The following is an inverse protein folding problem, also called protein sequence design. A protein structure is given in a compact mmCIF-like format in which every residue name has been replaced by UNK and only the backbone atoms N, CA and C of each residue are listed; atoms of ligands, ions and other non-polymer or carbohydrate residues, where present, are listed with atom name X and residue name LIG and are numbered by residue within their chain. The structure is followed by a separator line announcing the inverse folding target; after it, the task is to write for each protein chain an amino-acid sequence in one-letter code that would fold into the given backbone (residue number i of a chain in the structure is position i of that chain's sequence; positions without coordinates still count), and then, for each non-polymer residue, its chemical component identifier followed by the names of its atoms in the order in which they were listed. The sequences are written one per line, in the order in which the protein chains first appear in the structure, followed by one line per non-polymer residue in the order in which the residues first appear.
data_IF_794557926120
#
_entry.id   IF_794557926120
#
_cell.length_a   1.000
_cell.length_b   1.000
_cell.length_c   1.000
_cell.angle_alpha   90.00
_cell.angle_beta   90.00
_cell.angle_gamma   90.00
#
_symmetry.space_group_name_H-M   'P 1'
#
loop_
_entity.id
_entity.type
_entity.pdbx_description
1 polymer ?
#
# COMPACT_ATOMS: atom_id res chain seq x y z
N UNK A 1 12.10 -33.07 15.95
CA UNK A 1 13.53 -31.14 16.27
C UNK A 1 12.19 -30.45 15.80
N UNK A 2 11.36 -29.96 16.64
CA UNK A 2 10.32 -29.07 17.00
C UNK A 2 10.61 -27.86 16.49
N UNK A 3 9.64 -26.87 15.82
CA UNK A 3 10.00 -25.25 15.82
C UNK A 3 9.97 -24.77 17.09
N UNK A 4 11.13 -23.79 17.26
CA UNK A 4 11.81 -23.41 18.72
C UNK A 4 10.75 -22.17 19.13
N UNK A 5 10.24 -22.51 20.39
CA UNK A 5 9.36 -21.27 20.61
C UNK A 5 9.33 -19.94 20.15
N UNK A 6 10.28 -19.58 20.30
CA UNK A 6 11.08 -18.53 19.82
C UNK A 6 10.71 -17.94 18.42
N UNK A 7 10.50 -18.89 17.20
CA UNK A 7 10.36 -18.86 16.22
C UNK A 7 9.03 -18.76 16.03
N UNK A 8 8.06 -19.91 16.58
CA UNK A 8 6.76 -19.18 16.40
C UNK A 8 6.20 -18.12 16.59
N UNK A 9 6.85 -17.51 17.83
CA UNK A 9 6.23 -16.32 18.34
C UNK A 9 6.61 -14.56 17.09
N UNK A 10 7.94 -15.05 16.59
CA UNK A 10 8.10 -14.20 15.30
C UNK A 10 7.35 -14.67 14.33
N UNK A 11 7.08 -15.51 13.85
CA UNK A 11 5.93 -15.73 13.02
C UNK A 11 4.37 -15.20 12.77
N UNK A 12 4.38 -15.76 14.28
CA UNK A 12 2.99 -15.29 14.53
C UNK A 12 3.04 -13.19 14.69
N UNK A 13 4.17 -13.08 15.34
CA UNK A 13 3.96 -11.15 15.50
C UNK A 13 4.19 -10.95 14.05
N UNK A 14 4.45 -11.28 13.39
CA UNK A 14 5.19 -11.00 11.68
C UNK A 14 3.65 -10.71 11.11
N UNK A 15 2.54 -12.13 11.26
CA UNK A 15 1.54 -12.39 10.45
C UNK A 15 0.68 -10.97 11.07
N UNK A 16 0.66 -10.47 12.52
CA UNK A 16 -0.73 -9.88 13.21
C UNK A 16 0.48 -8.61 12.22
N UNK A 17 1.07 -7.78 12.41
CA UNK A 17 1.78 -6.43 11.86
C UNK A 17 1.33 -6.63 10.32
N UNK A 18 1.20 -7.73 9.62
CA UNK A 18 1.46 -7.55 8.33
C UNK A 18 -0.14 -7.45 7.83
N UNK A 19 -0.85 -8.39 8.68
CA UNK A 19 -2.24 -8.11 8.79
C UNK A 19 -2.80 -6.49 8.85
N UNK A 20 -2.76 -6.24 10.34
CA UNK A 20 -3.01 -4.78 10.09
C UNK A 20 -2.29 -3.59 9.64
N UNK A 21 -1.02 -3.57 9.01
CA UNK A 21 -0.44 -3.24 8.09
C UNK A 21 -1.25 -3.45 6.88
N UNK A 22 -1.68 -4.62 6.52
CA UNK A 22 -2.59 -4.61 5.06
C UNK A 22 -4.33 -3.75 5.72
N UNK A 23 -4.39 -3.73 6.14
CA UNK A 23 -6.13 -3.16 6.81
C UNK A 23 -5.75 -1.76 6.51
N UNK A 24 -5.03 -1.29 7.58
CA UNK A 24 -4.63 0.34 7.13
C UNK A 24 -4.53 0.71 5.64
N UNK A 25 -3.77 0.06 5.12
CA UNK A 25 -3.53 0.23 3.65
C UNK A 25 -4.76 0.27 2.59
N UNK A 26 -5.50 -0.52 3.07
CA UNK A 26 -6.83 -0.58 2.30
C UNK A 26 -7.64 0.35 2.71
N UNK A 27 -7.62 0.15 3.58
CA UNK A 27 -8.80 1.22 4.17
C UNK A 27 -8.00 3.21 3.48
N UNK A 28 -7.04 2.90 3.31
CA UNK A 28 -6.42 4.31 2.42
C UNK A 28 -7.71 4.52 1.12
N UNK A 29 -7.79 2.87 0.46
CA UNK A 29 -8.62 3.35 -0.77
C UNK A 29 -10.02 3.48 -0.56
N UNK A 30 -10.46 3.30 0.84
CA UNK A 30 -11.83 3.05 0.75
C UNK A 30 -12.63 4.92 0.48
N UNK A 31 -13.44 4.80 0.61
CA UNK A 31 -14.18 5.78 0.16
C UNK A 31 -14.38 6.74 1.49
N UNK A 32 -13.24 8.03 1.81
CA UNK A 32 -13.62 9.12 2.51
C UNK A 32 -14.34 10.08 2.83
N UNK A 33 -14.90 10.18 4.15
CA UNK A 33 -15.33 11.75 4.02
C UNK A 33 -14.25 12.93 3.09
N UNK A 34 -14.92 13.75 2.75
CA UNK A 34 -14.20 14.61 1.98
C UNK A 34 -13.10 16.08 2.92
N UNK A 35 -13.34 15.16 4.11
CA UNK A 35 -13.14 16.55 5.41
C UNK A 35 -11.51 16.41 4.94
N UNK A 36 -10.74 15.42 4.85
CA UNK A 36 -9.40 15.61 4.36
C UNK A 36 -8.82 15.94 3.00
N UNK A 37 -8.16 17.45 2.67
CA UNK A 37 -7.88 17.45 1.84
C UNK A 37 -6.80 16.70 0.61
N UNK A 38 -5.99 15.57 1.31
CA UNK A 38 -5.04 14.51 1.21
C UNK A 38 -5.00 13.74 1.70
N UNK A 39 -4.68 12.49 0.92
CA UNK A 39 -4.40 11.22 1.41
C UNK A 39 -2.93 10.88 1.65
N UNK A 40 -2.61 9.96 2.45
CA UNK A 40 -1.27 9.04 2.20
C UNK A 40 -1.01 8.44 1.21
N UNK A 41 -0.34 8.50 0.61
CA UNK A 41 0.17 7.67 -0.88
C UNK A 41 0.74 6.29 -0.64
N UNK A 42 -0.35 5.27 -1.29
CA UNK A 42 -0.88 3.66 -0.37
C UNK A 42 0.83 3.43 -1.71
N UNK A 43 0.73 3.65 -2.45
CA UNK A 43 1.95 2.89 -3.45
C UNK A 43 3.15 3.45 -2.67
N UNK A 44 3.57 4.36 -2.42
CA UNK A 44 4.86 4.92 -1.79
C UNK A 44 5.02 4.27 -0.70
N UNK A 45 4.12 4.62 0.49
CA UNK A 45 3.71 3.90 1.77
C UNK A 45 4.34 2.44 1.51
N UNK A 46 4.01 1.44 0.74
CA UNK A 46 4.07 0.01 0.18
C UNK A 46 5.48 -0.05 -0.17
N UNK A 47 6.27 0.92 -0.85
CA UNK A 47 7.42 0.68 -1.21
C UNK A 47 8.12 0.96 -0.44
N UNK A 48 7.94 1.92 0.57
CA UNK A 48 8.93 2.39 1.84
C UNK A 48 8.85 1.49 3.21
N UNK A 49 7.96 0.43 3.32
CA UNK A 49 8.00 -0.40 4.33
C UNK A 49 8.32 -1.55 3.70
N UNK A 50 8.25 -2.08 2.74
CA UNK A 50 8.55 -2.96 2.78
C UNK A 50 10.05 -4.05 2.89
N UNK A 51 10.77 -2.19 2.23
CA UNK A 51 12.34 -3.13 2.47
C UNK A 51 12.77 -3.18 3.81
N UNK A 52 12.41 -2.34 4.88
CA UNK A 52 12.61 -2.34 6.42
C UNK A 52 12.20 -3.44 7.26
N UNK A 53 10.74 -3.77 6.70
CA UNK A 53 10.11 -4.72 7.61
C UNK A 53 10.26 -5.68 8.22
N UNK A 54 11.30 -6.88 7.15
CA UNK A 54 11.64 -7.57 7.73
C UNK A 54 12.97 -8.04 8.33
N UNK A 55 13.68 -6.62 8.51
CA UNK A 55 14.76 -6.55 9.24
C UNK A 55 14.51 -5.92 10.52
N UNK A 56 12.92 -4.99 10.66
CA UNK A 56 12.37 -4.48 11.84
C UNK A 56 11.69 -5.71 12.39
N UNK A 57 11.36 -7.16 12.04
CA UNK A 57 10.68 -8.20 12.51
C UNK A 57 12.03 -9.44 13.20
N UNK A 58 12.57 -9.00 12.26
CA UNK A 58 13.98 -9.81 13.16
C UNK A 58 14.81 -9.07 13.85
N UNK A 59 14.74 -7.71 14.80
CA UNK A 59 14.80 -6.74 15.66
C UNK A 59 16.15 -6.09 15.32
N UNK A 60 16.67 -5.80 14.18
CA UNK A 60 17.85 -5.53 13.61
C UNK A 60 17.35 -3.77 14.27
N UNK A 61 18.49 -3.32 15.04
CA UNK A 61 18.43 -2.01 15.95
C UNK A 61 18.26 -0.72 15.10
N UNK A 62 19.33 -0.93 13.82
CA UNK A 62 19.57 0.05 13.15
C UNK A 62 18.13 0.19 12.32
N UNK A 63 17.19 -0.58 11.92
CA UNK A 63 15.70 -0.36 11.19
C UNK A 63 14.51 -0.11 11.99
N UNK A 64 14.66 -0.63 13.35
CA UNK A 64 13.56 -0.12 14.52
C UNK A 64 13.71 1.51 14.86
N UNK A 65 15.51 1.59 14.52
CA UNK A 65 15.71 3.50 14.74
C UNK A 65 14.97 4.14 13.83
N UNK A 66 14.88 3.22 12.39
CA UNK A 66 14.67 3.89 11.26
C UNK A 66 13.15 4.13 11.04
N UNK A 67 12.64 3.05 11.65
CA UNK A 67 11.14 2.75 11.33
C UNK A 67 10.47 3.98 11.33
N UNK A 68 10.49 4.83 12.03
CA UNK A 68 10.05 6.28 12.46
C UNK A 68 10.40 7.28 11.89
N UNK A 69 11.32 7.30 10.88
CA UNK A 69 11.84 7.83 9.99
C UNK A 69 10.63 7.78 8.35
N UNK A 70 10.61 6.14 8.69
CA UNK A 70 10.01 5.97 7.33
C UNK A 70 8.22 6.23 6.94
N UNK A 71 7.83 6.00 8.64
CA UNK A 71 6.28 6.46 9.00
C UNK A 71 6.40 8.45 9.00
N UNK A 72 7.47 9.05 9.16
CA UNK A 72 7.32 10.26 8.91
C UNK A 72 7.22 10.56 7.42
N UNK A 73 8.56 9.88 6.43
CA UNK A 73 8.00 10.13 4.97
C UNK A 73 6.90 9.97 4.74
N UNK A 74 6.57 9.18 5.13
CA UNK A 74 4.80 8.57 4.30
C UNK A 74 3.88 9.38 4.60
N UNK A 75 3.93 10.11 5.93
CA UNK A 75 3.27 11.31 6.87
C UNK A 75 3.42 12.49 5.53
N UNK A 76 5.24 12.59 5.24
CA UNK A 76 4.68 14.25 4.11
C UNK A 76 4.48 13.74 2.84
N UNK A 77 4.39 12.47 2.21
CA UNK A 77 4.15 11.67 0.78
C UNK A 77 2.79 11.65 1.17
N UNK A 78 1.97 12.53 0.94
CA UNK A 78 0.55 12.97 0.50
C UNK A 78 0.17 13.24 -1.01
N UNK A 79 -0.88 12.19 -1.11
CA UNK A 79 -1.82 12.56 -2.95
C UNK A 79 -2.86 13.67 -2.23
N UNK A 80 -2.49 14.85 -2.65
CA UNK A 80 -3.94 15.45 -3.38
C UNK A 80 -5.20 14.79 -3.20
N UNK A 81 -5.97 14.78 -2.74
CA UNK A 81 -7.65 14.56 -3.13
C UNK A 81 -8.13 15.47 -3.98
N UNK A 82 -8.95 15.40 -5.34
CA UNK A 82 -9.16 16.10 -6.05
C UNK A 82 -10.25 15.68 -6.21
N UNK A 83 -11.59 16.38 -5.76
CA UNK A 83 -12.94 15.91 -5.76
C UNK A 83 -13.59 16.02 -7.55
N UNK A 84 -14.19 14.73 -7.69
CA UNK A 84 -14.86 14.98 -9.33
C UNK A 84 -13.37 15.01 -10.35
N UNK A 85 -12.49 14.79 -10.08
CA UNK A 85 -11.30 14.45 -10.68
C UNK A 85 -11.36 12.86 -11.57
N UNK A 86 -11.87 13.04 -12.97
CA UNK A 86 -11.81 11.82 -13.86
C UNK A 86 -11.08 12.17 -14.99
N UNK A 87 -10.25 11.47 -15.01
CA UNK A 87 -10.07 10.89 -16.66
C UNK A 87 -10.45 9.67 -17.38
N UNK A 88 -11.63 10.14 -17.91
CA UNK A 88 -12.13 9.46 -18.98
C UNK A 88 -11.50 9.00 -20.19
N UNK A 89 -11.58 8.24 -20.76
CA UNK A 89 -10.92 7.67 -21.80
C UNK A 89 -11.63 7.96 -22.51
N UNK A 90 -10.92 8.75 -23.23
CA UNK A 90 -11.38 9.45 -24.49
C UNK A 90 -12.21 8.56 -25.76
N UNK A 91 -13.32 8.28 -25.86
CA UNK A 91 -14.31 7.88 -26.91
C UNK A 91 -13.13 6.55 -27.95
N UNK A 92 -12.56 7.26 -28.29
CA UNK A 92 -11.90 6.81 -29.69
C UNK A 92 -10.80 6.20 -29.39
N UNK A 93 -10.35 5.93 -28.35
CA UNK A 93 -9.34 5.07 -27.62
C UNK A 93 -10.00 4.30 -26.42
N UNK A 94 -11.51 3.88 -26.34
CA UNK A 94 -12.09 3.38 -25.37
C UNK A 94 -11.59 1.90 -25.90
N UNK A 95 -11.72 0.55 -25.69
CA UNK A 95 -11.52 -0.88 -25.90
C UNK A 95 -13.23 -1.23 -26.38
N UNK A 96 -13.60 -2.37 -26.75
CA UNK A 96 -12.51 -2.73 -27.63
C UNK A 96 -13.01 -1.75 -29.12
N UNK A 97 -11.57 -1.87 -29.98
CA UNK A 97 -11.81 -1.31 -31.20
C UNK A 97 -12.52 -2.00 -32.20
N UNK A 98 -13.37 -1.60 -32.44
CA UNK A 98 -14.61 -2.55 -33.58
C UNK A 98 -14.30 -2.25 -34.35
N UNK A 99 -13.19 -2.68 -35.01
CA UNK A 99 -12.12 -3.69 -35.86
C UNK A 99 -11.40 -5.14 -34.93
N UNK A 100 -11.35 -5.09 -34.38
CA UNK A 100 -10.40 -5.79 -33.27
C UNK A 100 -11.81 -6.78 -32.17
N UNK A 101 -13.02 -6.16 -32.30
CA UNK A 101 -13.98 -6.83 -31.79
C UNK A 101 -14.52 -7.37 -32.67
N UNK A 102 -15.27 -7.90 -34.39
CA UNK A 102 -15.91 -8.35 -35.11
C UNK A 102 -14.97 -8.59 -36.02
N UNK A 103 -14.83 -9.59 -36.90
CA UNK A 103 -14.60 -9.96 -38.60
C UNK A 103 -15.82 -9.53 -39.05
N UNK A 104 -15.45 -8.84 -39.55
CA UNK A 104 -16.10 -8.23 -40.93
C UNK A 104 -16.40 -9.77 -41.89
N UNK A 105 -17.91 -9.88 -41.98
CA UNK A 105 -18.63 -10.95 -42.48
C UNK A 105 -18.59 -10.88 -43.82
#
# INVERSE_FOLDING_TARGET
TGLDYLALQQDFGAKILADNLCTLLSDLDAPHDDRHASRPNRVYALGALKPILGACLLRIQRCLDGLAGVLEMIHQTRCRIQPSRSYPRPPRKAKPHFHLAYKLA
#
